data_IF_322866546070
#
_entry.id   IF_322866546070
#
_cell.length_a   1.000
_cell.length_b   1.000
_cell.length_c   1.000
_cell.angle_alpha   90.00
_cell.angle_beta   90.00
_cell.angle_gamma   90.00
#
_symmetry.space_group_name_H-M   'P 1'
#
loop_
_entity.id
_entity.type
_entity.pdbx_description
1 polymer ?
#
# COMPACT_ATOMS: atom_id res chain seq x y z
N UNK A 1 -23.54 11.54 2.56
CA UNK A 1 -23.56 10.11 1.87
C UNK A 1 -22.35 10.66 0.66
N UNK A 2 -21.01 10.26 1.14
CA UNK A 2 -19.81 10.20 -0.18
C UNK A 2 -20.35 8.84 -1.26
N UNK A 3 -20.49 9.07 -2.54
CA UNK A 3 -20.69 8.14 -3.55
C UNK A 3 -19.37 8.50 -3.61
N UNK A 4 -18.21 7.87 -4.04
CA UNK A 4 -17.20 7.25 -4.44
C UNK A 4 -17.81 7.15 -6.44
N UNK A 5 -17.92 8.33 -6.87
CA UNK A 5 -17.85 7.84 -8.56
C UNK A 5 -16.19 7.53 -8.82
N UNK A 6 -16.02 6.48 -9.55
CA UNK A 6 -14.46 6.02 -10.14
C UNK A 6 -14.41 6.71 -11.63
N UNK A 7 -14.45 7.64 -11.93
CA UNK A 7 -14.11 7.93 -13.36
C UNK A 7 -12.73 7.28 -13.80
N UNK A 8 -12.28 7.45 -14.96
CA UNK A 8 -10.87 6.71 -16.01
C UNK A 8 -10.13 8.60 -15.07
N UNK A 9 -11.13 9.64 -14.58
CA UNK A 9 -10.09 11.12 -14.35
C UNK A 9 -9.86 10.91 -12.44
N UNK A 10 -10.46 10.52 -12.27
CA UNK A 10 -10.55 9.85 -10.10
C UNK A 10 -9.56 8.61 -10.26
N UNK A 11 -9.23 8.25 -11.47
CA UNK A 11 -8.09 7.12 -11.08
C UNK A 11 -6.59 7.46 -11.25
N UNK A 12 -6.81 8.52 -12.71
CA UNK A 12 -5.45 9.18 -12.27
C UNK A 12 -4.94 10.08 -11.54
N UNK A 13 -6.25 10.77 -11.05
CA UNK A 13 -5.82 12.04 -10.04
C UNK A 13 -4.84 11.38 -8.74
N UNK A 14 -6.02 10.25 -8.34
CA UNK A 14 -5.52 9.14 -7.01
C UNK A 14 -4.39 8.76 -7.09
N UNK A 15 -3.67 8.21 -8.65
CA UNK A 15 -2.35 7.55 -8.59
C UNK A 15 -0.93 8.64 -8.38
N UNK A 16 -1.55 9.76 -9.35
CA UNK A 16 -0.90 11.19 -9.52
C UNK A 16 -0.31 11.60 -7.87
N UNK A 17 -1.79 12.29 -7.37
CA UNK A 17 -1.39 12.69 -5.63
C UNK A 17 -0.86 11.41 -4.74
N UNK A 18 -0.93 9.94 -4.88
CA UNK A 18 -0.95 9.38 -3.80
C UNK A 18 -1.64 9.04 -2.72
N UNK A 19 -3.15 9.46 -3.12
CA UNK A 19 -4.29 9.43 -2.50
C UNK A 19 -5.05 7.91 -2.98
N UNK A 20 -4.67 7.06 -4.14
CA UNK A 20 -4.58 5.67 -3.81
C UNK A 20 -4.03 5.17 -3.23
N UNK A 21 -2.52 4.88 -3.13
CA UNK A 21 -1.66 4.15 -2.15
C UNK A 21 -2.04 4.28 -0.37
N UNK A 22 -2.86 5.55 -0.59
CA UNK A 22 -3.25 5.85 0.88
C UNK A 22 -4.73 5.38 1.67
N UNK A 23 -5.29 4.91 -0.07
CA UNK A 23 -7.09 4.42 0.37
C UNK A 23 -6.78 3.12 0.33
N UNK A 24 -5.85 2.48 -0.33
CA UNK A 24 -5.74 1.22 -0.60
C UNK A 24 -4.72 0.22 0.01
N UNK A 25 -3.99 1.36 0.73
CA UNK A 25 -2.44 0.40 1.81
C UNK A 25 -2.04 -0.38 0.88
N UNK A 26 -1.51 -0.37 -0.57
CA UNK A 26 -0.66 -0.70 -1.15
C UNK A 26 0.95 0.33 -1.28
N UNK A 27 1.92 -0.39 -1.05
CA UNK A 27 3.33 0.01 -1.09
C UNK A 27 3.48 0.86 -2.06
N UNK A 28 3.78 1.99 -2.02
CA UNK A 28 4.34 3.24 -3.28
C UNK A 28 5.47 2.05 -3.37
N UNK A 29 5.84 2.52 -5.54
CA UNK A 29 6.90 1.64 -5.60
C UNK A 29 8.71 1.39 -5.05
N UNK A 30 8.66 2.89 -4.03
CA UNK A 30 10.22 2.94 -3.16
C UNK A 30 9.84 2.27 -2.13
N UNK A 31 9.38 2.00 -1.71
CA UNK A 31 8.32 1.46 -0.33
C UNK A 31 8.18 -0.06 0.09
N UNK A 32 8.49 -0.97 -1.61
CA UNK A 32 8.69 -2.39 -1.50
C UNK A 32 10.09 -2.89 -0.73
N UNK A 33 11.33 -2.17 -0.96
CA UNK A 33 12.34 -2.16 -0.59
C UNK A 33 13.07 -1.49 0.33
N UNK A 34 13.60 -1.69 1.22
CA UNK A 34 14.35 -0.69 2.41
C UNK A 34 15.76 -1.33 2.05
N UNK A 35 16.53 -0.70 2.13
CA UNK A 35 17.97 -0.16 1.61
C UNK A 35 18.51 -1.51 2.32
N UNK A 36 18.32 -1.81 3.47
CA UNK A 36 18.28 -2.95 4.27
C UNK A 36 17.54 -4.17 4.41
N UNK A 37 16.20 -4.27 3.75
CA UNK A 37 15.94 -5.33 3.43
C UNK A 37 15.43 -5.68 1.68
N UNK A 38 16.17 -6.29 0.97
CA UNK A 38 15.97 -6.49 -0.43
C UNK A 38 15.23 -7.63 -0.41
N UNK A 39 14.34 -8.59 0.57
CA UNK A 39 13.81 -9.80 1.04
C UNK A 39 12.26 -9.44 0.46
N UNK A 40 11.53 -10.32 -0.37
CA UNK A 40 10.01 -10.28 -1.02
C UNK A 40 9.70 -10.32 0.70
N UNK A 41 8.51 -9.02 1.48
CA UNK A 41 7.63 -9.41 2.19
C UNK A 41 6.27 -10.26 1.88
N UNK A 42 7.06 -10.85 2.71
CA UNK A 42 5.82 -12.53 2.36
C UNK A 42 5.51 -12.29 3.77
N UNK A 43 4.14 -12.65 3.94
CA UNK A 43 3.32 -12.67 5.45
C UNK A 43 3.36 -14.63 5.58
N UNK A 44 3.71 -15.23 6.71
CA UNK A 44 3.72 -16.46 6.68
C UNK A 44 2.84 -17.06 7.82
N UNK A 45 2.71 -15.90 9.20
CA UNK A 45 1.60 -16.36 9.90
C UNK A 45 0.05 -15.54 9.74
N UNK A 46 -0.51 -16.13 10.14
CA UNK A 46 -2.51 -15.77 10.17
C UNK A 46 -2.74 -15.49 11.01
N UNK A 47 -1.87 -14.91 12.01
CA UNK A 47 -2.90 -14.74 13.48
C UNK A 47 -2.27 -13.05 13.78
N UNK A 48 -1.06 -13.40 13.50
CA UNK A 48 0.17 -12.18 13.49
C UNK A 48 0.44 -11.42 12.25
N UNK A 49 -0.50 -11.75 11.19
CA UNK A 49 -0.37 -10.89 9.64
C UNK A 49 -0.22 -9.32 9.75
N UNK A 50 -1.41 -8.96 11.01
CA UNK A 50 -1.18 -7.47 10.87
C UNK A 50 0.17 -6.85 11.35
N UNK A 51 0.94 -7.62 12.66
CA UNK A 51 2.12 -7.13 13.09
C UNK A 51 3.20 -7.56 12.17
N UNK A 52 3.23 -8.73 11.40
CA UNK A 52 3.83 -8.55 10.18
C UNK A 52 4.33 -7.69 9.34
N UNK A 53 2.62 -6.98 8.88
CA UNK A 53 2.77 -6.29 7.96
C UNK A 53 3.27 -4.92 8.35
N UNK A 54 3.39 -4.59 9.56
CA UNK A 54 3.62 -3.22 10.50
C UNK A 54 5.22 -3.47 10.59
N UNK A 55 6.14 -4.33 10.43
CA UNK A 55 7.01 -4.67 10.33
C UNK A 55 7.85 -4.38 8.89
N UNK A 56 7.15 -4.61 7.98
CA UNK A 56 7.42 -4.69 6.65
C UNK A 56 7.14 -2.92 5.96
N UNK A 57 6.19 -2.34 6.75
CA UNK A 57 6.58 -1.06 6.47
C UNK A 57 7.05 0.18 7.31
N UNK A 58 7.84 -0.39 7.95
CA UNK A 58 9.37 0.48 8.98
C UNK A 58 10.39 0.46 8.38
#
# INVERSE_FOLDING_TARGET
MFRVRLDNQDLILGYVSGLAYDVFGSPRPNEYFTESRQGIPLITGRFDSLEQLDEFRG
#
